data_IF_151590250423
#
_entry.id   IF_151590250423
#
_cell.length_a   1.000
_cell.length_b   1.000
_cell.length_c   1.000
_cell.angle_alpha   90.00
_cell.angle_beta   90.00
_cell.angle_gamma   90.00
#
_symmetry.space_group_name_H-M   'P 1'
#
loop_
_entity.id
_entity.type
_entity.pdbx_description
1 polymer ?
#
# COMPACT_ATOMS: atom_id res chain seq x y z
N UNK A 1 -3.20 -25.70 -32.89
CA UNK A 1 -3.83 -25.17 -31.97
C UNK A 1 -2.49 -25.27 -30.55
N UNK A 2 -1.73 -25.00 -30.35
CA UNK A 2 -0.83 -24.79 -29.25
C UNK A 2 -1.08 -24.02 -28.21
N UNK A 3 -0.80 -24.36 -26.73
CA UNK A 3 -1.12 -23.88 -25.98
C UNK A 3 0.00 -22.72 -25.95
N UNK A 4 -0.24 -21.72 -24.95
CA UNK A 4 0.55 -20.38 -24.90
C UNK A 4 -0.10 -20.03 -23.57
N UNK A 5 -0.09 -20.42 -22.40
CA UNK A 5 -0.88 -19.64 -21.20
C UNK A 5 0.64 -20.22 -20.72
N UNK A 6 1.14 -19.12 -20.27
CA UNK A 6 2.19 -19.17 -19.01
C UNK A 6 2.06 -19.49 -17.72
N UNK A 7 2.00 -20.88 -17.04
CA UNK A 7 1.59 -21.13 -15.68
C UNK A 7 2.05 -20.51 -14.51
N UNK A 8 1.20 -19.29 -14.15
CA UNK A 8 1.91 -18.39 -13.31
C UNK A 8 2.09 -19.44 -11.35
N UNK A 9 2.10 -20.55 -11.57
CA UNK A 9 2.24 -21.29 -10.90
C UNK A 9 2.97 -22.35 -10.70
N UNK A 10 4.28 -22.27 -10.39
CA UNK A 10 5.26 -23.13 -10.28
C UNK A 10 6.81 -22.30 -10.54
N UNK A 11 7.18 -21.19 -9.82
CA UNK A 11 8.41 -21.10 -9.02
C UNK A 11 9.44 -22.22 -9.22
N UNK A 12 9.89 -23.14 -10.07
CA UNK A 12 11.20 -23.96 -10.06
C UNK A 12 12.13 -23.31 -9.75
N UNK A 13 12.06 -23.54 -8.46
CA UNK A 13 13.16 -23.20 -7.30
C UNK A 13 14.05 -24.77 -8.06
N UNK A 14 15.71 -24.32 -8.50
CA UNK A 14 16.58 -24.98 -8.39
C UNK A 14 15.95 -26.27 -7.34
N UNK A 15 15.88 -27.23 -8.11
CA UNK A 15 15.70 -28.69 -7.39
C UNK A 15 16.89 -28.91 -6.88
N UNK A 16 17.71 -28.81 -5.25
CA UNK A 16 18.88 -28.82 -4.98
C UNK A 16 17.83 -29.35 -3.07
N UNK A 17 17.21 -30.68 -4.05
CA UNK A 17 17.08 -31.72 -2.98
C UNK A 17 17.49 -32.01 -1.91
N UNK A 18 17.72 -30.82 -0.48
CA UNK A 18 18.40 -30.62 0.64
C UNK A 18 17.42 -30.17 1.81
N UNK A 19 16.99 -31.62 2.18
CA UNK A 19 15.97 -31.46 3.58
C UNK A 19 16.42 -30.02 4.24
N UNK A 20 15.59 -29.29 4.58
CA UNK A 20 15.38 -27.90 4.87
C UNK A 20 16.21 -27.71 6.26
N UNK A 21 16.64 -28.99 6.96
CA UNK A 21 17.16 -28.92 8.53
C UNK A 21 18.77 -28.25 8.36
N UNK A 22 19.21 -27.84 7.49
CA UNK A 22 20.58 -27.16 7.72
C UNK A 22 20.65 -25.59 8.03
N UNK A 23 21.06 -25.13 9.31
CA UNK A 23 21.21 -24.19 9.88
C UNK A 23 21.68 -22.63 8.54
N UNK A 24 22.45 -23.66 7.99
CA UNK A 24 23.29 -22.55 6.57
C UNK A 24 22.56 -22.46 5.71
N UNK A 25 21.07 -22.89 5.08
CA UNK A 25 20.71 -22.58 3.91
C UNK A 25 19.36 -21.29 4.22
N UNK A 26 19.28 -21.21 5.23
CA UNK A 26 18.27 -20.30 5.79
C UNK A 26 19.10 -18.96 5.87
N UNK A 27 20.38 -18.89 6.35
CA UNK A 27 20.71 -17.48 6.44
C UNK A 27 21.50 -17.15 5.11
N UNK A 28 21.29 -18.13 3.75
CA UNK A 28 21.61 -17.46 2.60
C UNK A 28 20.26 -17.21 1.58
N UNK A 29 19.35 -16.68 2.32
CA UNK A 29 17.93 -16.23 1.62
C UNK A 29 18.21 -14.83 0.96
N UNK A 30 18.07 -14.43 -0.05
CA UNK A 30 17.67 -13.16 -0.30
C UNK A 30 16.30 -12.61 -0.90
N UNK A 31 15.80 -11.49 0.27
CA UNK A 31 16.89 -10.52 1.09
C UNK A 31 17.11 -10.99 2.28
N UNK A 32 18.40 -10.57 2.99
CA UNK A 32 18.61 -10.94 3.95
C UNK A 32 17.47 -10.86 5.34
N UNK A 33 17.25 -11.61 6.38
CA UNK A 33 16.26 -11.66 7.35
C UNK A 33 17.40 -10.59 8.42
N UNK A 34 15.51 -10.10 8.78
CA UNK A 34 16.08 -8.70 9.02
C UNK A 34 16.66 -7.21 8.37
N UNK A 35 16.04 -7.16 7.43
CA UNK A 35 16.29 -6.41 5.88
C UNK A 35 15.43 -4.67 6.25
N UNK A 36 14.31 -5.71 6.70
CA UNK A 36 13.12 -4.87 6.63
C UNK A 36 13.03 -4.11 7.95
N UNK A 37 12.53 -3.03 8.62
CA UNK A 37 12.11 -2.12 10.15
C UNK A 37 10.84 -3.01 10.18
N UNK A 38 10.01 -3.56 9.66
CA UNK A 38 9.14 -4.51 10.37
C UNK A 38 9.71 -5.64 10.91
N UNK A 39 10.90 -6.02 10.29
CA UNK A 39 11.44 -7.34 10.89
C UNK A 39 12.39 -6.60 12.02
N UNK A 40 13.12 -5.88 11.88
CA UNK A 40 13.70 -5.12 13.28
C UNK A 40 12.59 -4.87 14.53
N UNK A 41 11.56 -4.09 13.81
CA UNK A 41 10.72 -4.23 14.66
C UNK A 41 10.20 -5.48 15.52
N UNK A 42 9.65 -6.41 14.78
CA UNK A 42 9.62 -7.92 15.60
C UNK A 42 10.77 -8.49 16.03
N UNK A 43 11.80 -8.34 15.99
CA UNK A 43 13.12 -8.37 16.56
C UNK A 43 12.89 -8.10 17.65
N UNK A 44 12.70 -6.68 17.91
CA UNK A 44 13.05 -6.01 19.26
C UNK A 44 11.94 -6.22 19.69
N UNK A 45 11.29 -6.49 19.90
CA UNK A 45 9.52 -6.20 20.49
C UNK A 45 9.17 -7.95 20.74
N UNK A 46 9.72 -8.57 20.30
CA UNK A 46 9.64 -10.33 20.29
C UNK A 46 9.28 -10.72 21.87
N UNK A 47 8.53 -10.99 22.12
CA UNK A 47 7.56 -11.80 23.50
C UNK A 47 7.90 -13.41 23.92
N UNK A 48 8.36 -14.20 24.07
CA UNK A 48 8.51 -15.64 24.29
C UNK A 48 7.53 -16.39 24.66
N UNK A 49 6.83 -15.76 25.55
CA UNK A 49 5.22 -16.02 26.29
C UNK A 49 3.94 -16.13 25.48
N UNK A 50 4.00 -15.28 24.90
CA UNK A 50 3.02 -15.06 23.89
C UNK A 50 2.72 -16.18 23.19
N UNK A 51 1.81 -16.68 22.40
CA UNK A 51 0.97 -17.20 20.74
C UNK A 51 1.44 -16.69 19.46
N UNK A 52 2.58 -17.30 19.19
CA UNK A 52 3.19 -16.58 18.08
C UNK A 52 2.56 -15.77 16.70
N UNK A 53 1.18 -16.34 16.50
CA UNK A 53 -0.19 -15.82 15.50
C UNK A 53 -0.07 -14.68 15.82
N UNK A 54 -0.80 -14.50 16.96
CA UNK A 54 -1.48 -13.29 17.52
C UNK A 54 -0.54 -11.90 17.68
N UNK A 55 0.90 -12.08 18.20
CA UNK A 55 1.81 -12.08 18.43
C UNK A 55 2.35 -10.85 17.28
N UNK A 56 2.61 -11.72 15.84
CA UNK A 56 2.62 -11.37 15.03
C UNK A 56 1.86 -10.21 14.48
N UNK A 57 0.39 -10.20 14.17
CA UNK A 57 -0.68 -9.53 13.50
C UNK A 57 -0.73 -8.25 15.08
N UNK A 58 -0.58 -8.37 16.25
CA UNK A 58 -0.19 -7.30 17.23
C UNK A 58 0.94 -6.27 16.96
N UNK A 59 2.01 -6.87 16.77
CA UNK A 59 3.32 -5.84 16.22
C UNK A 59 3.02 -5.63 15.35
N UNK A 60 2.81 -6.01 14.15
CA UNK A 60 2.80 -5.25 12.93
C UNK A 60 1.48 -4.25 13.03
N UNK A 61 0.79 -4.54 13.42
CA UNK A 61 -0.41 -3.36 13.92
C UNK A 61 0.62 -2.18 14.32
N UNK A 62 1.37 -2.95 15.68
CA UNK A 62 1.77 -1.32 16.88
C UNK A 62 2.84 -1.01 15.76
N UNK A 63 3.48 -1.68 14.79
CA UNK A 63 4.58 -1.06 14.40
C UNK A 63 4.33 -0.28 12.86
N UNK A 64 2.80 -0.30 12.77
CA UNK A 64 2.10 0.71 11.50
C UNK A 64 1.61 2.07 12.02
N UNK A 65 0.66 1.52 13.05
CA UNK A 65 -0.12 2.52 13.94
C UNK A 65 0.60 3.29 15.18
N UNK A 66 1.72 2.89 15.65
CA UNK A 66 1.39 3.55 17.13
C UNK A 66 3.18 4.11 16.83
N UNK A 67 4.22 3.24 15.84
CA UNK A 67 5.28 3.79 15.96
C UNK A 67 4.92 5.25 14.52
N UNK A 68 5.35 6.49 15.19
CA UNK A 68 5.88 7.63 14.65
C UNK A 68 6.52 7.78 14.07
N UNK A 69 7.90 7.43 14.01
CA UNK A 69 8.84 7.66 13.48
C UNK A 69 9.57 6.29 13.47
N UNK A 70 9.93 5.89 12.03
CA UNK A 70 11.29 4.57 11.98
C UNK A 70 12.29 5.30 12.16
N UNK A 71 13.18 3.95 13.24
CA UNK A 71 14.38 4.48 13.39
C UNK A 71 15.50 4.39 12.49
N UNK A 72 16.53 5.40 12.18
CA UNK A 72 17.15 5.84 11.06
C UNK A 72 18.10 4.32 10.87
N UNK A 73 18.67 3.29 12.37
CA UNK A 73 19.61 2.19 12.58
C UNK A 73 18.55 0.96 11.74
N UNK A 74 17.17 1.25 11.64
CA UNK A 74 16.63 -0.11 10.79
C UNK A 74 16.18 0.00 9.62
N UNK A 75 16.94 0.96 8.76
CA UNK A 75 16.94 0.88 7.35
C UNK A 75 18.84 0.95 7.08
N UNK A 76 18.49 -0.25 6.12
CA UNK A 76 19.58 -0.68 5.46
C UNK A 76 20.41 0.58 4.50
N UNK A 77 21.70 0.84 4.61
CA UNK A 77 22.12 1.84 3.90
C UNK A 77 22.19 1.83 2.57
N UNK A 78 22.31 0.47 1.83
CA UNK A 78 22.04 -0.47 0.62
C UNK A 78 21.65 -1.20 0.89
N UNK A 79 21.19 -2.22 -0.46
CA UNK A 79 20.70 -2.95 -0.88
C UNK A 79 21.79 -3.89 -0.74
N UNK A 80 22.94 -4.19 -0.77
CA UNK A 80 24.39 -4.87 -0.46
C UNK A 80 24.74 -4.85 0.99
N UNK A 81 24.00 -4.06 1.83
CA UNK A 81 24.81 -3.28 2.81
C UNK A 81 24.65 -4.32 4.05
N UNK A 82 26.19 -5.07 4.86
CA UNK A 82 25.34 -6.53 5.31
C UNK A 82 25.03 -5.90 7.11
N UNK A 83 25.34 -4.44 7.37
CA UNK A 83 24.72 -3.58 8.44
C UNK A 83 23.19 -3.29 8.93
N UNK A 84 23.33 -4.58 9.90
CA UNK A 84 21.42 -4.12 10.09
C UNK A 84 21.71 -3.99 11.69
N UNK A 85 20.87 -3.25 12.55
CA UNK A 85 20.60 -2.81 13.50
C UNK A 85 20.80 -4.18 14.48
N UNK A 86 20.22 -5.33 14.21
CA UNK A 86 19.67 -6.42 14.64
C UNK A 86 20.31 -7.19 13.69
N UNK A 87 21.28 -8.72 13.32
CA UNK A 87 21.40 -9.31 12.37
C UNK A 87 20.48 -10.78 13.04
N UNK A 88 19.82 -10.99 12.58
CA UNK A 88 18.93 -12.70 13.71
C UNK A 88 19.69 -13.68 13.36
N UNK A 89 19.51 -14.33 14.65
CA UNK A 89 20.18 -15.53 14.74
C UNK A 89 19.18 -16.80 13.69
N UNK A 90 19.80 -17.89 13.15
CA UNK A 90 18.71 -19.11 13.07
C UNK A 90 17.72 -19.44 13.90
N UNK A 91 17.45 -19.08 15.23
CA UNK A 91 16.15 -19.19 15.97
C UNK A 91 15.70 -18.59 15.96
N UNK A 92 15.80 -16.81 15.87
CA UNK A 92 14.77 -16.24 15.59
C UNK A 92 14.28 -15.85 13.78
N UNK A 93 15.27 -16.34 12.89
CA UNK A 93 14.52 -16.65 11.95
C UNK A 93 13.65 -17.85 11.84
N UNK A 94 13.59 -18.91 12.62
CA UNK A 94 13.29 -19.94 12.03
C UNK A 94 11.23 -19.58 13.24
N UNK A 95 11.73 -18.68 14.35
CA UNK A 95 10.89 -19.20 15.19
C UNK A 95 9.82 -17.35 15.25
N UNK A 96 10.27 -16.24 14.85
CA UNK A 96 9.50 -15.46 14.72
C UNK A 96 9.83 -14.44 13.34
N UNK A 97 10.56 -15.13 12.37
CA UNK A 97 10.64 -14.11 11.32
C UNK A 97 10.00 -14.98 9.99
N UNK A 98 10.22 -16.28 9.78
CA UNK A 98 9.77 -17.41 8.90
C UNK A 98 8.36 -17.37 8.67
N UNK A 99 7.68 -17.58 9.87
CA UNK A 99 6.63 -17.91 10.24
C UNK A 99 5.32 -17.60 9.86
N UNK A 100 5.94 -15.72 10.14
CA UNK A 100 5.33 -14.34 9.84
C UNK A 100 4.98 -14.61 7.80
N UNK A 101 6.21 -14.10 7.61
CA UNK A 101 5.86 -13.86 6.03
C UNK A 101 6.67 -15.11 5.42
N UNK A 102 5.98 -15.70 4.52
CA UNK A 102 6.41 -17.17 3.14
C UNK A 102 7.62 -16.06 2.43
N UNK A 103 8.55 -16.46 1.92
CA UNK A 103 9.80 -16.27 1.11
C UNK A 103 9.16 -15.25 0.06
N UNK A 104 8.40 -16.02 -0.81
CA UNK A 104 7.57 -15.26 -2.22
C UNK A 104 7.03 -13.50 -1.60
N UNK A 105 6.18 -13.53 -0.99
CA UNK A 105 6.06 -12.34 -0.21
C UNK A 105 7.16 -11.31 0.33
N UNK A 106 8.11 -11.56 1.18
CA UNK A 106 9.46 -11.18 1.09
C UNK A 106 10.28 -10.10 0.12
N UNK A 107 10.32 -11.58 -0.69
CA UNK A 107 10.57 -10.89 -2.42
C UNK A 107 9.95 -9.99 -2.78
N UNK A 108 8.53 -10.02 -3.07
CA UNK A 108 7.46 -8.81 -3.24
C UNK A 108 8.21 -7.68 -2.44
N UNK A 109 7.85 -7.88 -0.81
CA UNK A 109 7.85 -6.69 -0.42
C UNK A 109 9.69 -5.65 -0.27
N UNK A 110 10.56 -6.68 -0.98
CA UNK A 110 11.84 -5.91 -1.28
C UNK A 110 11.68 -5.43 -2.37
N UNK A 111 11.04 -5.69 -3.40
CA UNK A 111 10.84 -5.23 -4.69
C UNK A 111 10.10 -3.19 -4.29
N UNK A 112 8.68 -3.70 -3.41
CA UNK A 112 8.01 -2.42 -3.03
C UNK A 112 9.10 -1.55 -2.28
N UNK A 113 9.78 -1.99 -1.23
CA UNK A 113 10.63 -0.94 -0.62
C UNK A 113 11.41 -0.80 -1.23
N UNK A 114 12.11 -1.43 -2.22
CA UNK A 114 13.38 -0.43 -3.31
C UNK A 114 12.85 0.50 -4.09
N UNK A 115 11.73 0.50 -4.71
CA UNK A 115 11.47 1.29 -5.12
C UNK A 115 10.33 2.36 -4.67
N UNK A 116 10.21 2.46 -3.46
CA UNK A 116 9.98 3.30 -2.67
C UNK A 116 11.18 4.59 -2.08
N UNK A 117 12.17 3.82 -1.44
CA UNK A 117 13.76 3.94 -1.45
C UNK A 117 14.19 4.65 -2.41
N UNK A 118 14.72 3.92 -3.83
CA UNK A 118 15.45 4.44 -4.68
C UNK A 118 14.06 3.91 -5.87
N UNK A 119 13.85 4.87 -6.47
CA UNK A 119 12.82 4.83 -7.53
C UNK A 119 13.64 4.76 -9.15
N UNK A 120 13.42 3.48 -9.08
CA UNK A 120 13.91 3.24 -10.88
C UNK A 120 13.43 4.21 -11.83
N UNK A 121 12.34 4.83 -11.88
CA UNK A 121 11.53 5.88 -12.50
C UNK A 121 11.29 7.28 -12.08
N UNK A 122 11.85 7.86 -12.23
CA UNK A 122 11.29 9.51 -11.42
C UNK A 122 9.92 9.28 -11.41
N UNK A 123 9.31 9.78 -10.34
CA UNK A 123 7.99 9.77 -10.27
C UNK A 123 6.81 9.27 -10.07
N UNK A 124 6.95 8.20 -11.09
CA UNK A 124 6.05 6.61 -11.21
C UNK A 124 5.17 6.26 -9.99
N UNK A 125 4.98 6.52 -9.59
CA UNK A 125 3.87 6.02 -7.61
C UNK A 125 3.46 4.55 -7.93
N UNK A 126 3.75 3.78 -6.86
CA UNK A 126 3.80 2.39 -6.93
C UNK A 126 2.08 1.99 -6.98
N UNK A 127 2.02 1.44 -7.96
CA UNK A 127 0.64 0.83 -8.75
C UNK A 127 0.90 -0.61 -8.59
N UNK A 128 0.50 -0.93 -6.76
CA UNK A 128 -0.18 -2.10 -6.78
C UNK A 128 -1.55 -2.68 -6.81
N UNK A 129 -1.79 -3.95 -7.00
CA UNK A 129 -2.62 -4.40 -7.95
C UNK A 129 -2.99 -5.30 -6.11
N UNK A 130 -4.21 -5.49 -5.43
CA UNK A 130 -4.63 -6.75 -4.79
C UNK A 130 -6.05 -7.33 -5.05
N UNK A 131 -5.76 -8.30 -5.37
CA UNK A 131 -7.14 -9.51 -5.58
C UNK A 131 -7.46 -9.76 -4.07
N UNK A 132 -8.83 -9.87 -3.80
CA UNK A 132 -9.07 -10.02 -2.60
C UNK A 132 -10.28 -10.88 -2.42
N UNK A 133 -10.86 -11.17 -3.89
CA UNK A 133 -12.12 -11.98 -4.17
C UNK A 133 -11.42 -12.98 -5.24
N UNK A 134 -12.18 -14.38 -4.85
CA UNK A 134 -11.64 -15.54 -5.67
C UNK A 134 -12.74 -16.13 -6.27
N UNK A 135 -13.39 -16.69 -7.08
CA UNK A 135 -14.52 -17.30 -7.60
C UNK A 135 -14.18 -18.71 -6.83
N UNK A 136 -15.67 -19.29 -6.30
CA UNK A 136 -15.64 -20.81 -6.42
C UNK A 136 -15.84 -21.93 -7.29
N UNK A 137 -16.08 -21.44 -8.56
CA UNK A 137 -16.32 -22.43 -9.67
C UNK A 137 -14.67 -22.24 -10.35
N UNK A 138 -14.48 -23.47 -11.02
CA UNK A 138 -13.06 -23.21 -11.50
C UNK A 138 -12.67 -22.94 -12.95
N UNK A 139 -13.87 -22.81 -13.54
CA UNK A 139 -14.40 -22.00 -15.15
C UNK A 139 -14.30 -20.23 -14.50
N UNK A 140 -15.00 -19.96 -13.57
CA UNK A 140 -15.13 -18.41 -13.19
C UNK A 140 -13.79 -18.09 -12.82
N UNK A 141 -12.88 -18.83 -12.00
CA UNK A 141 -11.45 -18.51 -11.60
C UNK A 141 -10.45 -18.45 -12.95
N UNK A 142 -10.55 -19.52 -14.00
CA UNK A 142 -9.73 -19.27 -14.93
C UNK A 142 -10.11 -18.04 -16.08
N UNK A 143 -11.47 -17.60 -15.73
CA UNK A 143 -12.03 -16.37 -16.55
C UNK A 143 -11.38 -14.95 -16.05
N UNK A 144 -11.63 -15.04 -14.61
CA UNK A 144 -10.93 -13.66 -13.94
C UNK A 144 -9.33 -13.62 -13.76
N UNK A 145 -8.78 -14.69 -13.79
CA UNK A 145 -7.26 -14.73 -13.81
C UNK A 145 -6.92 -14.16 -14.99
N UNK A 146 -7.60 -14.53 -16.30
CA UNK A 146 -7.22 -13.45 -17.52
C UNK A 146 -7.67 -12.32 -17.53
N UNK A 147 -8.72 -11.89 -16.88
CA UNK A 147 -9.23 -10.47 -16.60
C UNK A 147 -7.98 -9.47 -16.40
N UNK A 148 -7.97 -9.78 -15.00
CA UNK A 148 -6.92 -9.63 -14.45
C UNK A 148 -5.83 -8.77 -14.86
N UNK A 149 -5.06 -10.40 -15.79
CA UNK A 149 -3.73 -9.76 -16.51
C UNK A 149 -4.05 -9.02 -17.75
N UNK A 150 -4.89 -8.94 -18.08
CA UNK A 150 -5.85 -8.20 -19.44
C UNK A 150 -5.73 -6.94 -18.71
N UNK A 151 -6.25 -6.51 -17.65
CA UNK A 151 -6.25 -4.78 -16.92
C UNK A 151 -5.25 -4.70 -16.44
N UNK A 152 -4.39 -5.54 -15.94
CA UNK A 152 -2.97 -5.01 -15.49
C UNK A 152 -2.20 -4.18 -16.63
N UNK A 153 -2.47 -4.93 -17.84
CA UNK A 153 -1.40 -5.06 -18.59
C UNK A 153 -1.86 -3.86 -20.11
N UNK A 154 -3.38 -3.82 -19.97
CA UNK A 154 -3.97 -2.37 -20.37
C UNK A 154 -3.55 -0.98 -19.85
N UNK A 155 -3.22 -1.08 -18.79
CA UNK A 155 -2.72 -0.03 -18.00
C UNK A 155 -1.74 0.55 -18.36
N UNK A 156 -0.73 0.06 -19.36
CA UNK A 156 0.37 0.15 -19.33
C UNK A 156 0.32 0.66 -21.71
N UNK A 157 -0.90 0.27 -21.79
CA UNK A 157 -0.95 0.33 -23.33
C UNK A 157 -0.79 2.01 -23.44
N UNK A 158 -0.03 2.27 -25.14
CA UNK A 158 0.31 3.12 -25.24
C UNK A 158 1.24 4.24 -24.32
N UNK A 159 2.31 3.56 -23.47
CA UNK A 159 3.35 4.27 -22.74
C UNK A 159 4.87 3.71 -24.20
N UNK A 160 5.06 4.45 -24.29
CA UNK A 160 6.07 3.89 -25.43
C UNK A 160 7.61 3.41 -25.12
N UNK A 161 7.95 4.12 -23.61
CA UNK A 161 9.05 4.16 -22.58
C UNK A 161 8.62 2.17 -22.38
N UNK A 162 7.56 1.57 -22.22
CA UNK A 162 7.46 0.27 -21.46
C UNK A 162 7.51 -1.02 -22.71
N UNK A 163 8.28 -1.79 -22.27
CA UNK A 163 9.01 -2.84 -23.37
C UNK A 163 8.19 -3.98 -22.67
N UNK A 164 7.15 -5.18 -23.49
CA UNK A 164 6.72 -5.79 -22.63
C UNK A 164 7.36 -6.92 -21.64
N UNK A 165 8.75 -7.07 -21.90
CA UNK A 165 9.39 -8.26 -20.86
C UNK A 165 9.16 -7.04 -19.56
N UNK A 166 9.70 -5.76 -19.46
CA UNK A 166 9.26 -4.83 -18.21
C UNK A 166 7.85 -5.37 -17.72
N UNK A 167 7.32 -5.08 -18.07
CA UNK A 167 5.67 -5.05 -17.69
C UNK A 167 5.28 -6.85 -17.06
N UNK A 168 6.04 -7.66 -17.74
CA UNK A 168 5.70 -9.26 -17.29
C UNK A 168 6.72 -9.11 -15.70
N UNK A 169 7.67 -8.39 -16.13
CA UNK A 169 8.28 -8.32 -14.69
C UNK A 169 7.57 -7.78 -13.85
N UNK A 170 7.13 -6.71 -13.95
CA UNK A 170 6.50 -5.83 -12.68
C UNK A 170 5.02 -6.69 -12.04
N UNK A 171 4.49 -7.40 -13.23
CA UNK A 171 3.33 -8.28 -12.76
C UNK A 171 3.73 -9.11 -11.62
N UNK A 172 4.95 -9.44 -11.71
CA UNK A 172 5.18 -10.78 -10.66
C UNK A 172 5.40 -9.88 -8.87
N UNK A 173 5.71 -8.82 -8.86
CA UNK A 173 5.47 -8.00 -8.28
C UNK A 173 4.53 -7.38 -7.36
N UNK A 174 3.85 -6.41 -8.61
CA UNK A 174 3.23 -5.49 -8.75
C UNK A 174 1.18 -6.00 -7.99
N UNK A 175 1.46 -7.05 -8.75
CA UNK A 175 -0.02 -8.27 -8.48
C UNK A 175 0.26 -8.74 -7.23
N UNK A 176 -0.64 -8.64 -6.28
CA UNK A 176 -1.13 -9.31 -5.28
C UNK A 176 -2.38 -10.43 -5.76
N UNK A 177 -1.92 -11.83 -6.10
CA UNK A 177 -2.57 -12.70 -6.34
C UNK A 177 -2.32 -13.61 -5.73
N UNK A 178 -2.87 -14.19 -4.61
CA UNK A 178 -2.62 -15.27 -4.01
C UNK A 178 -3.92 -15.61 -2.83
N UNK A 179 -4.59 -16.81 -3.35
CA UNK A 179 -5.71 -17.17 -2.59
C UNK A 179 -5.74 -17.16 -1.25
N UNK A 180 -4.52 -18.02 -1.13
CA UNK A 180 -4.52 -18.70 0.12
C UNK A 180 -3.89 -17.58 1.36
N UNK A 181 -3.70 -16.54 0.48
CA UNK A 181 -2.80 -15.23 1.18
C UNK A 181 -3.68 -14.18 1.50
N UNK A 182 -4.34 -13.96 0.56
CA UNK A 182 -5.08 -12.47 0.22
C UNK A 182 -6.87 -12.71 0.19
N UNK A 183 -7.20 -13.68 0.22
CA UNK A 183 -8.64 -14.26 0.03
C UNK A 183 -9.00 -12.90 1.39
N UNK A 184 -9.09 -11.75 1.31
CA UNK A 184 -9.73 -11.16 2.36
C UNK A 184 -11.03 -10.54 2.32
N UNK A 185 -11.51 -10.59 1.29
CA UNK A 185 -13.28 -10.56 1.12
C UNK A 185 -13.39 -9.06 0.86
N UNK A 186 -13.41 -8.11 2.18
CA UNK A 186 -14.27 -6.88 2.14
C UNK A 186 -12.84 -6.36 2.80
N UNK A 187 -12.05 -7.38 4.16
CA UNK A 187 -10.76 -6.98 4.69
C UNK A 187 -9.57 -6.29 4.03
N UNK A 188 -9.68 -5.61 2.94
CA UNK A 188 -8.35 -5.73 2.46
C UNK A 188 -7.14 -4.96 3.37
N UNK A 189 -7.59 -4.34 4.30
CA UNK A 189 -6.44 -3.72 5.33
C UNK A 189 -5.19 -4.35 5.63
N UNK A 190 -5.58 -6.08 5.71
CA UNK A 190 -5.47 -7.05 6.53
C UNK A 190 -3.94 -7.37 5.31
N UNK A 191 -3.77 -6.76 4.25
CA UNK A 191 -2.41 -6.97 3.56
C UNK A 191 -1.52 -6.38 4.12
N UNK A 192 -1.87 -5.49 5.22
CA UNK A 192 -0.61 -4.73 5.66
C UNK A 192 -0.19 -5.40 6.81
N UNK A 193 -0.89 -6.94 7.28
CA UNK A 193 -0.26 -7.77 8.43
C UNK A 193 0.71 -8.45 7.29
N UNK A 194 0.63 -8.46 5.63
CA UNK A 194 1.78 -9.33 5.23
C UNK A 194 2.70 -8.50 4.58
N UNK A 195 2.25 -7.31 3.85
CA UNK A 195 3.43 -6.44 3.64
C UNK A 195 2.64 -4.94 4.45
N UNK A 196 3.25 -4.51 5.30
CA UNK A 196 3.33 -3.06 5.86
C UNK A 196 4.32 -2.28 5.37
N UNK A 197 4.93 -2.71 3.92
CA UNK A 197 5.60 -1.99 3.33
C UNK A 197 4.89 -0.43 2.27
N UNK A 198 3.63 -1.55 1.74
CA UNK A 198 2.62 -0.43 1.45
C UNK A 198 2.16 0.64 2.01
N UNK A 199 2.63 1.34 3.13
CA UNK A 199 2.51 2.13 3.98
C UNK A 199 3.66 3.05 4.16
N UNK A 200 4.70 2.80 3.38
CA UNK A 200 5.75 3.54 3.30
C UNK A 200 6.67 3.38 3.87
N UNK A 201 7.96 4.07 3.83
CA UNK A 201 7.75 5.69 3.75
C UNK A 201 8.61 6.27 2.53
N UNK A 202 7.45 6.33 1.80
CA UNK A 202 7.45 7.44 0.16
C UNK A 202 8.48 8.91 0.10
N UNK A 203 8.65 9.26 1.84
CA UNK A 203 8.79 10.84 1.59
C UNK A 203 9.35 10.37 3.44
N UNK A 204 10.39 10.59 3.84
CA UNK A 204 11.07 10.16 4.92
C UNK A 204 10.47 9.43 6.09
N UNK A 205 11.74 9.03 6.85
CA UNK A 205 10.81 7.91 8.00
C UNK A 205 9.77 8.25 8.77
N UNK A 206 9.42 9.32 9.28
CA UNK A 206 8.08 9.79 9.84
C UNK A 206 6.92 9.14 9.23
N UNK A 207 5.80 8.49 9.99
CA UNK A 207 4.64 8.26 9.64
C UNK A 207 4.20 9.59 10.72
N UNK A 208 4.40 10.73 11.34
CA UNK A 208 3.71 11.31 11.83
C UNK A 208 2.61 12.03 10.95
N UNK A 209 1.10 12.66 11.28
CA UNK A 209 0.65 13.52 10.19
C UNK A 209 1.32 14.15 10.00
N UNK A 210 1.93 15.10 9.11
CA UNK A 210 2.59 16.19 8.77
C UNK A 210 1.92 17.23 8.24
N UNK A 211 1.07 18.43 8.83
CA UNK A 211 0.31 18.98 7.97
C UNK A 211 1.19 20.48 6.82
N UNK A 212 1.10 20.57 6.01
CA UNK A 212 1.31 20.63 4.75
C UNK A 212 2.14 22.40 5.13
N UNK A 213 3.44 22.67 5.49
CA UNK A 213 3.58 23.84 6.03
C UNK A 213 4.20 24.72 5.20
N UNK A 214 3.60 24.09 3.43
CA UNK A 214 4.29 25.34 2.57
C UNK A 214 3.44 26.26 1.56
N UNK A 215 2.31 26.45 2.52
CA UNK A 215 1.55 27.62 2.24
C UNK A 215 0.39 27.37 1.55
N UNK A 216 -0.05 26.10 1.08
CA UNK A 216 -0.95 25.63 0.40
C UNK A 216 -2.00 24.83 1.06
N UNK A 217 -1.99 24.71 2.15
CA UNK A 217 -2.63 23.71 3.38
C UNK A 217 -3.74 24.07 4.21
N UNK A 218 -4.05 25.79 4.24
CA UNK A 218 -5.25 26.22 5.20
C UNK A 218 -5.71 27.12 4.81
N UNK A 219 -6.24 27.48 3.09
CA UNK A 219 -6.55 28.86 2.60
C UNK A 219 -8.17 29.26 2.53
N UNK A 220 -8.94 28.55 3.78
CA UNK A 220 -9.94 28.91 4.26
C UNK A 220 -10.03 30.35 4.95
N UNK A 221 -11.14 31.31 4.73
CA UNK A 221 -10.54 32.51 5.78
C UNK A 221 -10.94 32.60 6.88
N UNK A 222 -10.62 31.94 7.95
CA UNK A 222 -10.82 31.59 9.56
C UNK A 222 -11.86 32.80 10.37
N UNK A 223 -11.87 33.69 10.08
CA UNK A 223 -12.73 34.88 10.44
C UNK A 223 -14.25 34.72 9.41
N UNK A 224 -14.42 34.46 8.17
CA UNK A 224 -14.64 34.16 7.75
C UNK A 224 -15.89 33.18 7.95
N UNK A 225 -15.22 32.24 8.09
CA UNK A 225 -16.39 31.10 8.81
C UNK A 225 -16.45 30.78 10.10
N UNK A 226 -15.86 31.71 11.11
CA UNK A 226 -16.06 31.52 12.40
C UNK A 226 -17.13 32.74 12.38
N UNK A 227 -17.44 33.38 11.71
CA UNK A 227 -18.60 34.37 11.35
C UNK A 227 -20.50 33.68 10.83
N UNK A 228 -19.83 32.54 10.52
CA UNK A 228 -20.97 31.80 9.83
C UNK A 228 -21.83 30.86 11.37
N UNK A 229 -23.25 31.04 11.64
CA UNK A 229 -23.77 30.99 12.31
C UNK A 229 -24.63 29.86 13.21
N UNK A 230 -24.12 28.97 11.62
CA UNK A 230 -24.53 27.36 12.14
C UNK A 230 -23.11 26.61 11.71
N UNK A 231 -23.11 25.65 12.79
CA UNK A 231 -21.79 24.42 12.69
C UNK A 231 -21.96 23.65 11.34
N UNK A 232 -22.65 23.35 10.33
CA UNK A 232 -22.86 23.06 9.35
C UNK A 232 -22.48 23.66 8.63
N UNK A 233 -22.34 24.97 8.35
CA UNK A 233 -21.81 25.97 7.65
C UNK A 233 -20.81 25.90 7.43
N UNK A 234 -20.29 26.24 8.83
CA UNK A 234 -18.96 26.24 8.92
C UNK A 234 -18.39 24.90 8.64
N UNK A 235 -18.67 23.86 9.06
CA UNK A 235 -17.87 22.52 8.24
C UNK A 235 -17.70 22.52 6.91
N UNK A 236 -18.64 22.85 6.26
CA UNK A 236 -18.83 23.28 4.81
C UNK A 236 -18.07 24.00 3.91
N UNK A 237 -17.85 25.25 4.66
CA UNK A 237 -16.47 26.21 4.48
C UNK A 237 -15.33 25.27 4.39
N UNK A 238 -15.22 25.03 5.58
CA UNK A 238 -13.65 23.75 5.80
C UNK A 238 -13.46 23.06 4.74
N UNK A 239 -14.57 21.99 4.46
CA UNK A 239 -14.72 21.12 3.57
C UNK A 239 -14.41 21.26 2.70
N UNK A 240 -15.63 22.31 1.50
CA UNK A 240 -15.60 22.48 0.15
C UNK A 240 -14.08 23.45 -0.32
N UNK A 241 -13.83 24.16 0.25
CA UNK A 241 -12.49 25.43 0.21
C UNK A 241 -11.08 24.34 0.29
N UNK A 242 -11.23 22.89 0.60
CA UNK A 242 -9.60 22.40 0.49
C UNK A 242 -9.71 21.10 0.27
N UNK A 243 -9.23 20.50 -0.92
CA UNK A 243 -8.95 19.39 -0.74
C UNK A 243 -7.96 18.88 -1.26
N UNK A 244 -6.43 20.01 -1.04
CA UNK A 244 -5.50 20.25 -1.00
C UNK A 244 -5.20 19.71 0.21
N UNK A 245 -5.93 20.11 1.48
CA UNK A 245 -5.78 19.76 2.83
C UNK A 245 -6.09 18.37 3.01
N UNK A 246 -7.12 17.74 2.74
CA UNK A 246 -7.07 15.79 2.20
C UNK A 246 -5.78 15.66 1.13
N UNK A 247 -5.71 16.06 0.55
CA UNK A 247 -4.49 15.59 0.20
C UNK A 247 -3.23 15.77 0.35
N UNK A 248 -2.87 16.50 1.44
CA UNK A 248 -1.38 16.65 2.15
C UNK A 248 -1.49 15.10 2.99
N UNK A 249 -2.83 14.61 3.67
CA UNK A 249 -3.06 13.34 4.52
C UNK A 249 -2.87 11.71 3.38
N UNK A 250 -2.65 12.13 2.35
CA UNK A 250 -2.20 10.70 1.08
C UNK A 250 -1.14 10.33 1.35
N UNK A 251 -0.38 9.54 1.00
CA UNK A 251 1.06 9.33 0.88
C UNK A 251 1.04 8.12 -0.08
N UNK A 252 0.04 7.34 -0.35
CA UNK A 252 0.60 6.53 -1.07
C UNK A 252 -1.21 6.36 -1.85
N UNK A 253 -1.33 4.92 -2.76
CA UNK A 253 -2.58 4.42 -3.31
C UNK A 253 -2.62 2.66 -3.21
N UNK A 254 -3.45 1.93 -3.10
CA UNK A 254 -3.74 0.69 -3.45
C UNK A 254 -4.66 0.33 -4.10
N UNK A 255 -4.51 -0.12 -5.35
CA UNK A 255 -5.84 -0.94 -6.00
C UNK A 255 -6.26 -2.17 -5.95
N UNK A 256 -7.27 -2.30 -5.71
CA UNK A 256 -7.95 -3.38 -4.80
C UNK A 256 -9.50 -4.45 -6.45
N UNK A 257 -8.75 -5.30 -6.84
CA UNK A 257 -9.61 -6.37 -7.36
C UNK A 257 -10.85 -7.03 -6.59
N UNK A 258 -11.81 -6.37 -5.88
CA UNK A 258 -12.45 -7.24 -5.15
C UNK A 258 -13.54 -7.64 -6.07
N UNK A 259 -14.93 -8.62 -5.23
CA UNK A 259 -15.83 -9.12 -6.34
C UNK A 259 -17.00 -8.03 -6.97
N UNK A 260 -17.29 -6.75 -6.58
CA UNK A 260 -17.42 -5.78 -7.16
C UNK A 260 -16.60 -5.43 -8.81
N UNK A 261 -15.54 -5.57 -8.68
CA UNK A 261 -14.29 -5.46 -9.93
C UNK A 261 -14.63 -6.52 -10.74
N UNK A 262 -14.84 -7.67 -10.85
CA UNK A 262 -15.19 -9.10 -11.39
C UNK A 262 -16.14 -8.91 -12.22
N UNK A 263 -17.66 -8.63 -11.58
CA UNK A 263 -18.92 -8.17 -11.99
C UNK A 263 -19.50 -6.79 -12.46
N UNK A 264 -18.58 -5.77 -12.41
CA UNK A 264 -18.61 -4.59 -13.20
C UNK A 264 -17.51 -4.02 -13.80
N UNK A 265 -16.57 -4.95 -13.66
CA UNK A 265 -15.44 -3.74 -14.23
C UNK A 265 -15.02 -2.92 -13.66
N UNK A 266 -15.65 -2.55 -12.72
CA UNK A 266 -14.65 -1.25 -11.56
C UNK A 266 -13.77 -1.58 -10.59
N UNK A 267 -12.47 -1.13 -10.83
CA UNK A 267 -11.32 -1.24 -10.21
C UNK A 267 -11.51 0.00 -8.65
N UNK A 268 -11.41 -0.96 -7.59
CA UNK A 268 -11.21 0.66 -6.73
C UNK A 268 -9.89 0.77 -6.38
N UNK A 269 -9.83 1.81 -6.06
CA UNK A 269 -8.70 2.64 -5.65
C UNK A 269 -9.12 3.57 -4.18
N UNK A 270 -8.00 2.94 -3.42
CA UNK A 270 -7.90 3.09 -1.83
C UNK A 270 -7.07 4.79 -1.93
N UNK A 271 -6.95 6.02 -1.46
CA UNK A 271 -6.14 6.89 -1.28
C UNK A 271 -5.74 6.67 0.31
N UNK A 272 -4.08 6.45 0.93
CA UNK A 272 -3.84 5.85 1.85
C UNK A 272 -3.05 7.03 2.42
N UNK A 273 -2.99 6.72 4.09
CA UNK A 273 -1.97 7.75 4.74
C UNK A 273 -0.99 7.23 5.00
N UNK A 274 0.28 7.42 5.82
CA UNK A 274 1.43 7.13 6.59
C UNK A 274 1.24 5.80 7.44
N UNK A 275 0.09 5.65 7.82
CA UNK A 275 -0.53 4.60 8.59
C UNK A 275 -1.61 3.64 8.20
N UNK A 276 -2.13 3.50 7.07
CA UNK A 276 -2.50 2.53 5.75
C UNK A 276 -3.71 2.94 6.15
N UNK A 277 -4.56 3.93 7.05
CA UNK A 277 -6.07 4.35 6.98
C UNK A 277 -6.16 4.78 5.29
N UNK A 278 -7.08 4.55 4.76
CA UNK A 278 -7.75 4.98 3.56
C UNK A 278 -8.64 6.21 3.72
N UNK A 279 -8.02 7.53 3.33
CA UNK A 279 -8.32 8.76 2.80
C UNK A 279 -9.60 9.11 2.39
N UNK A 280 -9.47 8.56 0.74
CA UNK A 280 -10.71 8.58 -0.01
C UNK A 280 -10.40 7.15 -0.74
N UNK A 281 -11.29 6.84 -0.85
CA UNK A 281 -11.89 5.73 -2.22
C UNK A 281 -12.38 6.19 -3.34
N UNK A 282 -12.38 5.40 -4.38
CA UNK A 282 -13.16 5.80 -5.81
C UNK A 282 -13.32 4.05 -6.57
N UNK A 283 -13.79 3.95 -7.59
CA UNK A 283 -14.08 3.11 -8.51
C UNK A 283 -13.96 3.90 -10.04
N UNK A 284 -12.75 2.90 -10.92
CA UNK A 284 -12.11 3.28 -11.69
C UNK A 284 -12.98 2.60 -13.11
N UNK A 285 -13.35 2.65 -14.02
CA UNK A 285 -13.77 1.69 -14.87
C UNK A 285 -12.36 1.01 -15.74
N UNK A 286 -12.56 0.10 -15.87
CA UNK A 286 -11.70 -0.92 -16.48
C UNK A 286 -12.19 -1.18 -18.22
N UNK A 287 -11.47 -1.52 -19.27
CA UNK A 287 -9.99 -1.10 -19.06
C UNK A 287 -9.45 0.24 -19.04
N UNK A 288 -8.26 0.61 -17.65
CA UNK A 288 -8.30 2.06 -17.63
C UNK A 288 -6.91 2.27 -18.53
N UNK A 289 -7.32 3.04 -19.21
CA UNK A 289 -6.31 2.79 -20.71
C UNK A 289 -5.17 4.32 -19.98
N UNK A 290 -5.91 5.43 -18.77
CA UNK A 290 -4.91 6.54 -18.43
C UNK A 290 -4.13 6.20 -17.42
N UNK A 291 -4.21 4.84 -16.75
CA UNK A 291 -3.25 4.25 -14.77
C UNK A 291 -2.00 5.16 -15.07
N UNK A 292 -1.49 4.52 -16.53
CA UNK A 292 0.35 4.69 -16.34
C UNK A 292 0.77 6.00 -17.44
N UNK A 293 -0.65 6.52 -18.62
CA UNK A 293 -0.03 7.09 -19.80
C UNK A 293 -0.04 8.44 -19.31
N UNK A 294 -0.71 8.83 -18.38
CA UNK A 294 -0.37 10.32 -17.38
C UNK A 294 0.25 10.21 -16.29
N UNK A 295 1.28 9.93 -16.63
CA UNK A 295 2.63 9.78 -15.60
C UNK A 295 3.05 11.18 -15.00
N UNK A 296 1.70 12.65 -15.90
CA UNK A 296 1.74 14.01 -14.62
C UNK A 296 1.00 14.25 -14.07
N UNK A 297 -0.18 12.84 -13.60
CA UNK A 297 -1.02 12.87 -12.90
C UNK A 297 -0.68 12.44 -11.19
N UNK A 298 0.90 11.14 -11.78
CA UNK A 298 1.25 10.59 -10.63
C UNK A 298 2.17 11.55 -10.22
N UNK A 299 2.02 12.22 -8.90
CA UNK A 299 2.94 13.10 -8.48
C UNK A 299 3.01 12.68 -6.61
N UNK A 300 4.64 12.20 -6.89
CA UNK A 300 4.90 11.29 -5.33
C UNK A 300 4.47 10.31 -4.48
N UNK A 301 3.93 9.62 -5.63
CA UNK A 301 2.96 8.57 -5.53
C UNK A 301 1.34 8.80 -5.38
N UNK A 302 1.16 10.06 -5.61
CA UNK A 302 -0.58 10.45 -5.03
C UNK A 302 -1.11 10.66 -6.83
N UNK A 303 -2.15 10.40 -6.87
CA UNK A 303 -3.16 10.95 -7.99
C UNK A 303 -3.53 12.12 -7.69
N UNK A 304 -3.64 13.35 -7.85
CA UNK A 304 -4.23 14.88 -7.74
C UNK A 304 -5.19 15.10 -8.25
N UNK A 305 -4.89 15.29 -9.53
CA UNK A 305 -5.47 15.79 -11.01
C UNK A 305 -6.47 14.84 -11.29
N UNK A 306 -7.15 13.84 -10.84
CA UNK A 306 -7.80 12.85 -11.32
C UNK A 306 -9.27 12.79 -11.10
N UNK A 307 -10.19 12.80 -12.03
CA UNK A 307 -11.92 12.83 -11.70
C UNK A 307 -12.26 11.83 -10.67
N UNK A 308 -11.03 10.71 -10.54
CA UNK A 308 -11.73 9.76 -9.23
C UNK A 308 -10.77 10.25 -7.73
N UNK A 309 -10.36 11.70 -7.92
CA UNK A 309 -9.90 12.16 -6.97
C UNK A 309 -11.16 13.28 -6.03
N UNK A 310 -12.25 13.97 -6.78
CA UNK A 310 -12.48 15.14 -6.35
C UNK A 310 -14.18 14.08 -5.90
N UNK A 311 -15.14 14.38 -4.97
CA UNK A 311 -16.70 14.70 -4.79
C UNK A 311 -17.90 14.68 -6.02
N UNK A 312 -16.88 16.10 -6.94
CA UNK A 312 -18.06 16.46 -7.76
C UNK A 312 -17.86 16.12 -9.29
N UNK A 313 -17.13 14.68 -9.61
CA UNK A 313 -16.81 14.28 -10.58
C UNK A 313 -16.74 13.01 -10.73
N UNK A 314 -17.98 12.68 -11.81
CA UNK A 314 -18.08 11.55 -11.86
C UNK A 314 -16.90 10.23 -12.38
N UNK A 315 -16.57 9.16 -11.89
CA UNK A 315 -17.94 8.39 -10.58
C UNK A 315 -17.68 9.38 -9.21
N UNK A 316 -16.69 9.96 -9.05
CA UNK A 316 -16.90 10.81 -7.63
C UNK A 316 -15.81 9.95 -6.45
N UNK A 317 -15.17 10.37 -5.50
CA UNK A 317 -14.69 9.82 -4.70
C UNK A 317 -15.06 10.32 -3.15
N UNK A 318 -15.57 9.23 -2.43
CA UNK A 318 -15.52 9.25 -1.03
C UNK A 318 -14.85 9.52 0.15
N UNK A 319 -14.98 10.42 0.58
CA UNK A 319 -13.80 10.92 1.94
C UNK A 319 -14.52 10.11 2.97
N UNK A 320 -13.23 9.06 3.82
CA UNK A 320 -13.60 8.54 5.52
C UNK A 320 -14.30 9.78 6.02
N UNK A 321 -14.92 9.03 6.69
CA UNK A 321 -15.40 10.03 8.27
C UNK A 321 -14.37 10.36 9.02
N UNK A 322 -13.20 9.52 9.10
CA UNK A 322 -11.90 10.14 10.08
C UNK A 322 -11.35 11.34 9.75
N UNK A 323 -11.49 11.46 8.12
CA UNK A 323 -10.82 12.51 7.86
C UNK A 323 -11.92 14.00 7.63
N UNK A 324 -12.83 13.64 7.45
CA UNK A 324 -14.05 15.09 7.91
C UNK A 324 -13.38 15.93 8.98
N UNK A 325 -13.87 17.08 8.60
CA UNK A 325 -13.39 18.33 9.60
C UNK A 325 -14.04 17.67 10.99
N UNK A 326 -14.90 17.41 11.37
CA UNK A 326 -15.47 17.14 12.68
C UNK A 326 -14.70 15.88 12.97
N UNK A 327 -14.30 14.59 12.27
CA UNK A 327 -13.77 13.69 12.06
C UNK A 327 -12.61 13.54 13.32
N UNK A 328 -11.72 12.29 14.24
CA UNK A 328 -10.78 12.09 14.45
C UNK A 328 -9.52 12.29 14.21
N UNK A 329 -9.32 12.42 12.89
CA UNK A 329 -8.09 13.26 11.96
C UNK A 329 -8.18 14.36 11.40
N UNK A 330 -9.56 14.57 10.82
CA UNK A 330 -9.84 15.81 10.33
C UNK A 330 -9.81 17.25 11.83
N UNK A 331 -10.19 16.75 12.25
CA UNK A 331 -9.89 18.20 13.67
C UNK A 331 -8.17 18.53 13.60
N UNK A 332 -7.36 17.91 13.61
CA UNK A 332 -6.07 18.13 13.83
C UNK A 332 -5.65 18.42 11.92
N UNK A 333 -6.22 18.04 11.42
CA UNK A 333 -5.67 17.57 9.68
C UNK A 333 -6.12 19.48 9.41
N UNK A 334 -7.00 19.87 9.71
CA UNK A 334 -7.61 20.87 9.12
C UNK A 334 -7.33 22.25 10.16
N UNK A 335 -7.33 21.59 11.19
CA UNK A 335 -6.65 22.79 12.10
C UNK A 335 -8.15 23.80 13.04
N UNK A 336 -9.29 23.23 12.91
CA UNK A 336 -10.40 24.13 13.53
C UNK A 336 -11.26 23.64 14.66
N UNK A 337 -10.42 23.32 15.37
CA UNK A 337 -10.72 22.71 16.41
C UNK A 337 -11.69 24.08 17.27
N UNK A 338 -10.54 25.35 17.02
CA UNK A 338 -11.39 26.15 17.92
C UNK A 338 -12.66 26.72 16.74
N UNK A 339 -12.58 26.91 15.65
CA UNK A 339 -13.95 27.40 14.43
C UNK A 339 -14.89 25.96 14.84
N UNK A 340 -14.64 25.39 15.43
CA UNK A 340 -15.91 24.11 15.24
C UNK A 340 -16.73 23.67 16.73
N UNK A 341 -16.10 24.60 17.38
CA UNK A 341 -17.07 24.22 18.61
C UNK A 341 -18.41 24.88 19.13
N UNK A 342 -19.24 23.86 19.57
CA UNK A 342 -20.96 24.60 19.17
C UNK A 342 -20.60 25.25 20.89
#
# INVERSE_FOLDING_TARGET
>A
MEQILPNISRLTLSTNTTDPNTNSDMLEVFPPWGAFPAEQYLLHHWEPSEQNQNQHRRLINDFIHALDDIPEEWIRPSPTSEIMAITPSASQIREILAPWRPLQWRSVAWEIWNQIRCPKWDDEGLNIWLRTHYAEEAEETARDNIKLVEWFKSSFEGNPYMDPDTVDTMMRWQILDDESVFNFKSAWERVFEIIPELTGPKSGLSRRFMPRTDGWGQNYPREEVASLPRLEDRVMAVECSDNCVQYSAVHSYLLVADEKTFTTDELLILYLDRKGNYVRESRIQLPADDLYTRGDMINNGKIRDAQYWTEDSPPGSSLNPKYRALGEIGRELYGVEDLLRT
#
